data_IF_259318611698
#
_entry.id   IF_259318611698
#
_cell.length_a   1.000
_cell.length_b   1.000
_cell.length_c   1.000
_cell.angle_alpha   90.00
_cell.angle_beta   90.00
_cell.angle_gamma   90.00
#
_symmetry.space_group_name_H-M   'P 1'
#
loop_
_entity.id
_entity.type
_entity.pdbx_description
1 polymer ?
#
# COMPACT_ATOMS: atom_id res chain seq x y z
N UNK A 1 -1.49 1.38 -6.35
CA UNK A 1 -2.63 1.77 -5.25
C UNK A 1 -1.91 2.85 -4.68
N UNK A 2 -2.96 4.20 -4.90
CA UNK A 2 -3.00 5.47 -3.90
C UNK A 2 -2.83 5.12 -2.60
N UNK A 3 -1.76 5.72 -1.49
CA UNK A 3 -1.59 5.21 -0.07
C UNK A 3 -3.09 5.33 0.55
N UNK A 4 -4.09 6.24 -0.02
CA UNK A 4 -5.33 6.04 1.10
C UNK A 4 -6.11 4.46 0.87
N UNK A 5 -5.89 4.29 -0.28
CA UNK A 5 -6.39 2.70 -0.52
C UNK A 5 -5.82 1.74 0.07
N UNK A 6 -4.63 1.82 -0.16
CA UNK A 6 -3.59 0.56 0.97
C UNK A 6 -4.37 0.92 2.68
N UNK A 7 -4.53 2.53 2.81
CA UNK A 7 -4.97 2.38 4.42
C UNK A 7 -6.21 1.75 4.92
N UNK A 8 -6.95 2.11 3.87
CA UNK A 8 -8.42 1.16 4.14
C UNK A 8 -8.21 0.20 3.74
N UNK A 9 -8.00 -0.78 2.81
CA UNK A 9 -7.63 -2.11 2.74
C UNK A 9 -6.88 -2.75 4.19
N UNK A 10 -5.72 -2.17 4.44
CA UNK A 10 -5.30 -2.40 6.23
C UNK A 10 -6.41 -2.14 7.18
N UNK A 11 -6.82 -1.02 7.17
CA UNK A 11 -8.23 -1.05 8.10
C UNK A 11 -9.07 -2.29 7.65
N UNK A 12 -9.28 -2.30 7.46
CA UNK A 12 -10.47 -3.80 6.73
C UNK A 12 -9.91 -4.82 7.20
N UNK A 13 -8.54 -5.22 6.83
CA UNK A 13 -7.97 -6.09 7.31
C UNK A 13 -8.24 -6.54 8.84
N UNK A 14 -7.56 -5.14 9.24
CA UNK A 14 -7.40 -5.07 11.18
C UNK A 14 -9.17 -5.44 11.31
N UNK A 15 -10.15 -4.83 11.15
CA UNK A 15 -11.45 -5.30 11.87
C UNK A 15 -11.89 -6.05 11.53
N UNK A 16 -11.92 -6.76 10.11
CA UNK A 16 -12.01 -8.48 9.63
C UNK A 16 -12.17 -9.31 10.51
N UNK A 17 -9.98 -9.24 10.31
CA UNK A 17 -9.48 -10.31 11.40
C UNK A 17 -9.42 -10.14 13.00
N UNK A 18 -9.80 -8.94 13.32
CA UNK A 18 -9.51 -8.93 15.03
C UNK A 18 -10.80 -9.10 15.26
N UNK A 19 -12.55 -9.00 14.76
CA UNK A 19 -13.42 -9.98 14.59
C UNK A 19 -13.37 -11.27 14.51
N UNK A 20 -12.70 -11.89 13.50
CA UNK A 20 -12.76 -13.22 13.07
C UNK A 20 -11.51 -13.71 14.41
N UNK A 21 -10.57 -13.21 14.77
CA UNK A 21 -9.88 -13.57 15.90
C UNK A 21 -10.08 -13.92 17.09
N UNK A 22 -10.97 -12.72 17.48
CA UNK A 22 -12.04 -13.37 18.82
C UNK A 22 -12.79 -14.25 18.90
N UNK A 23 -13.38 -14.91 18.11
CA UNK A 23 -13.91 -16.25 18.02
C UNK A 23 -12.91 -16.86 17.83
N UNK A 24 -11.80 -17.30 17.02
CA UNK A 24 -10.95 -18.48 16.80
C UNK A 24 -10.25 -18.53 17.82
N UNK A 25 -9.55 -17.33 18.73
CA UNK A 25 -8.85 -17.65 19.69
C UNK A 25 -9.50 -18.60 20.68
N UNK A 26 -10.51 -17.93 20.75
CA UNK A 26 -11.65 -18.96 21.73
C UNK A 26 -11.87 -19.93 21.81
N UNK A 27 -12.09 -20.67 20.41
CA UNK A 27 -12.24 -22.09 19.85
C UNK A 27 -10.47 -23.05 20.34
N UNK A 28 -9.60 -22.14 19.93
CA UNK A 28 -8.68 -22.51 20.16
C UNK A 28 -8.19 -23.18 21.72
N UNK A 29 -8.25 -21.88 22.34
CA UNK A 29 -8.31 -21.90 23.86
C UNK A 29 -9.06 -22.63 24.37
N UNK A 30 -10.50 -23.22 24.05
CA UNK A 30 -11.10 -24.04 24.50
C UNK A 30 -10.64 -25.59 24.65
N UNK A 31 -10.12 -26.03 23.01
CA UNK A 31 -9.13 -27.24 22.25
C UNK A 31 -8.39 -27.37 23.82
N UNK A 32 -7.40 -26.19 23.77
CA UNK A 32 -5.94 -26.68 23.96
C UNK A 32 -6.78 -26.72 25.66
N UNK A 33 -7.35 -26.02 26.26
CA UNK A 33 -8.09 -25.84 27.61
C UNK A 33 -8.62 -27.58 28.04
N UNK A 34 -8.68 -28.45 26.89
CA UNK A 34 -9.44 -29.61 26.95
C UNK A 34 -11.24 -29.46 27.22
N UNK A 35 -11.47 -28.49 27.11
CA UNK A 35 -12.70 -28.14 27.40
C UNK A 35 -14.16 -28.35 26.24
N UNK A 36 -13.65 -28.66 25.02
CA UNK A 36 -13.88 -29.32 23.93
C UNK A 36 -13.01 -29.79 23.15
N UNK A 37 -13.70 -30.98 22.32
CA UNK A 37 -12.99 -31.50 21.39
C UNK A 37 -12.89 -31.35 19.91
N UNK A 38 -13.67 -30.43 19.43
CA UNK A 38 -14.15 -29.58 18.18
C UNK A 38 -13.77 -27.83 18.76
N UNK A 39 -13.61 -27.83 16.86
CA UNK A 39 -14.00 -26.42 17.41
C UNK A 39 -15.66 -25.68 17.07
N UNK A 40 -15.60 -24.78 18.08
CA UNK A 40 -16.90 -24.32 17.92
C UNK A 40 -17.47 -22.60 18.12
N UNK A 41 -18.11 -22.10 17.23
CA UNK A 41 -18.70 -21.04 17.69
C UNK A 41 -19.36 -20.71 18.38
N UNK A 42 -18.68 -19.70 19.96
CA UNK A 42 -19.15 -19.04 20.56
C UNK A 42 -19.84 -18.12 20.64
N UNK A 43 -20.86 -17.31 21.71
CA UNK A 43 -21.23 -16.10 21.54
C UNK A 43 -20.28 -14.70 21.60
N UNK A 44 -20.61 -13.94 21.29
CA UNK A 44 -19.60 -12.76 21.04
C UNK A 44 -18.92 -12.44 23.02
N UNK A 45 -20.20 -12.25 23.56
CA UNK A 45 -20.40 -11.89 25.12
C UNK A 45 -19.52 -12.96 25.86
N UNK A 46 -19.63 -14.29 25.43
CA UNK A 46 -18.71 -15.07 26.49
C UNK A 46 -17.48 -15.61 25.68
N UNK A 47 -17.17 -15.34 24.35
CA UNK A 47 -15.91 -14.80 23.99
C UNK A 47 -15.11 -13.58 24.74
N UNK A 48 -15.47 -12.60 25.35
CA UNK A 48 -15.31 -11.36 25.95
C UNK A 48 -14.83 -11.89 27.48
N UNK A 49 -15.99 -12.23 27.55
CA UNK A 49 -16.24 -12.73 29.45
C UNK A 49 -14.73 -13.34 29.90
N UNK A 50 -14.60 -14.77 28.81
CA UNK A 50 -13.38 -15.65 28.47
C UNK A 50 -12.29 -15.06 28.70
N UNK A 51 -12.31 -13.70 28.00
CA UNK A 51 -10.99 -13.17 27.53
C UNK A 51 -10.19 -12.29 28.52
N UNK A 52 -11.25 -11.60 29.54
CA UNK A 52 -10.72 -11.01 30.32
C UNK A 52 -10.97 -11.40 31.73
N UNK A 53 -11.28 -12.83 31.71
CA UNK A 53 -11.27 -13.63 33.07
C UNK A 53 -9.61 -14.46 33.32
N UNK A 54 -9.57 -14.52 31.84
CA UNK A 54 -8.31 -15.77 31.84
C UNK A 54 -7.26 -14.73 31.32
N UNK A 55 -5.94 -15.00 31.53
CA UNK A 55 -4.77 -14.01 30.98
C UNK A 55 -4.38 -14.80 30.06
N UNK A 56 -3.90 -16.42 30.01
CA UNK A 56 -3.88 -17.47 29.16
C UNK A 56 -4.61 -16.35 27.71
N UNK A 57 -5.81 -16.78 27.94
CA UNK A 57 -6.67 -16.52 26.83
C UNK A 57 -6.88 -15.25 26.07
N UNK A 58 -6.43 -14.54 27.04
CA UNK A 58 -5.86 -12.79 26.48
C UNK A 58 -4.39 -12.73 26.18
N UNK A 59 -3.49 -13.57 26.94
CA UNK A 59 -2.21 -13.50 25.81
C UNK A 59 -2.26 -14.06 24.25
N UNK A 60 -2.56 -15.63 24.20
CA UNK A 60 -3.42 -16.21 23.03
C UNK A 60 -4.04 -15.21 21.72
N UNK A 61 -5.22 -14.40 22.71
CA UNK A 61 -5.48 -13.18 21.74
C UNK A 61 -4.82 -12.27 21.48
N UNK A 62 -3.75 -11.57 21.90
CA UNK A 62 -2.69 -10.33 21.26
C UNK A 62 -2.04 -10.99 20.69
N UNK A 63 -1.27 -12.55 20.85
CA UNK A 63 -0.23 -13.01 19.86
C UNK A 63 -1.35 -12.91 18.40
N UNK A 64 -2.19 -14.01 18.35
CA UNK A 64 -3.05 -13.80 16.96
C UNK A 64 -3.21 -12.70 16.46
N UNK A 65 -3.42 -11.33 17.63
CA UNK A 65 -3.89 -9.79 16.90
C UNK A 65 -2.71 -9.72 16.29
N UNK A 66 -1.30 -9.63 17.11
CA UNK A 66 -0.10 -9.00 16.68
C UNK A 66 0.13 -10.48 15.12
N UNK A 67 -0.06 -11.17 15.10
CA UNK A 67 0.10 -11.71 13.41
C UNK A 67 -0.83 -11.08 12.63
N UNK A 68 -1.96 -10.78 12.94
CA UNK A 68 -2.69 -10.15 11.57
C UNK A 68 -2.06 -8.33 11.28
N UNK A 69 -2.05 -7.63 12.93
CA UNK A 69 -1.06 -6.55 12.06
C UNK A 69 0.09 -6.77 11.70
N UNK A 70 0.84 -7.35 12.06
CA UNK A 70 2.28 -7.92 11.10
C UNK A 70 2.06 -7.94 9.57
N UNK A 71 1.08 -9.09 8.74
CA UNK A 71 0.39 -9.03 7.73
C UNK A 71 -0.17 -7.77 7.11
N UNK A 72 -0.95 -6.92 8.07
CA UNK A 72 -1.67 -5.39 7.61
C UNK A 72 -0.53 -4.90 7.24
N UNK A 73 0.70 -4.91 8.21
CA UNK A 73 1.67 -4.08 7.46
C UNK A 73 2.65 -4.45 6.37
N UNK A 74 2.62 -5.55 6.26
CA UNK A 74 3.44 -6.42 4.83
C UNK A 74 2.67 -6.21 3.87
N UNK A 75 1.07 -6.08 3.64
CA UNK A 75 0.55 -5.63 2.88
C UNK A 75 0.48 -4.07 2.30
N UNK A 76 0.78 -3.17 3.47
CA UNK A 76 1.12 -1.73 3.21
C UNK A 76 2.21 -1.95 2.52
N UNK A 77 3.32 -2.42 2.98
CA UNK A 77 4.86 -2.18 1.96
C UNK A 77 4.64 -3.29 0.79
N UNK A 78 3.85 -4.42 0.48
CA UNK A 78 3.61 -4.76 -1.06
C UNK A 78 3.59 -4.10 -2.05
N UNK A 79 4.03 -4.07 -3.27
CA UNK A 79 3.86 -2.99 -4.03
C UNK A 79 4.76 -1.83 -4.28
N UNK A 80 5.97 -2.00 -3.08
CA UNK A 80 6.15 -0.13 -3.62
C UNK A 80 7.17 0.05 -4.39
N UNK A 81 6.61 0.51 -5.50
CA UNK A 81 7.83 1.08 -6.71
C UNK A 81 8.49 1.99 -6.67
N UNK A 82 9.21 2.77 -5.33
CA UNK A 82 10.17 3.99 -5.24
C UNK A 82 11.07 4.02 -6.35
N UNK A 83 11.39 3.06 -7.31
CA UNK A 83 12.10 3.25 -8.12
C UNK A 83 11.69 3.64 -9.51
N UNK A 84 10.29 3.65 -9.65
CA UNK A 84 9.32 3.89 -10.67
C UNK A 84 9.67 6.17 -10.38
N UNK A 85 9.61 6.09 -11.46
CA UNK A 85 9.62 8.05 -11.63
C UNK A 85 8.58 8.05 -12.67
N UNK A 86 7.60 9.07 -11.84
CA UNK A 86 6.28 9.59 -12.92
C UNK A 86 6.73 10.05 -14.42
N UNK A 87 5.86 9.90 -15.26
CA UNK A 87 6.30 9.61 -16.71
C UNK A 87 6.02 11.33 -17.21
N UNK A 88 6.52 11.90 -18.12
CA UNK A 88 6.46 13.17 -18.54
C UNK A 88 5.98 12.87 -20.12
N UNK A 89 4.41 13.06 -21.06
CA UNK A 89 4.28 13.52 -21.92
C UNK A 89 4.64 14.08 -23.01
N UNK A 90 5.21 13.82 -24.00
CA UNK A 90 5.76 15.29 -24.88
C UNK A 90 5.29 14.95 -26.01
N UNK A 91 4.87 13.95 -26.43
CA UNK A 91 3.68 14.02 -27.94
C UNK A 91 2.72 12.89 -26.81
N UNK A 92 1.45 12.64 -27.86
CA UNK A 92 0.40 11.82 -27.45
C UNK A 92 1.19 10.38 -27.33
N UNK A 93 2.29 9.97 -28.16
CA UNK A 93 2.45 8.40 -28.25
C UNK A 93 3.61 7.88 -27.58
N UNK A 94 4.76 9.03 -26.85
CA UNK A 94 5.40 9.52 -26.20
C UNK A 94 5.91 9.88 -25.12
N UNK A 95 6.22 8.83 -24.29
CA UNK A 95 6.14 9.69 -22.59
C UNK A 95 7.86 9.21 -22.31
N UNK A 96 8.63 9.96 -21.69
CA UNK A 96 9.89 9.73 -20.83
C UNK A 96 9.45 9.72 -19.33
N UNK A 97 10.53 9.31 -18.49
CA UNK A 97 10.57 9.44 -17.26
C UNK A 97 10.97 10.48 -17.06
N UNK A 98 10.65 11.27 -15.68
CA UNK A 98 10.74 12.23 -15.29
C UNK A 98 11.84 12.75 -14.58
N UNK A 99 12.81 13.82 -14.86
CA UNK A 99 14.14 13.68 -14.38
C UNK A 99 14.14 13.64 -13.13
N UNK A 100 14.62 12.62 -12.53
CA UNK A 100 14.86 12.64 -11.25
C UNK A 100 16.18 12.44 -10.51
N UNK A 101 16.45 13.24 -9.25
CA UNK A 101 17.75 12.76 -8.78
C UNK A 101 18.79 13.57 -8.55
N UNK A 102 19.86 13.76 -7.81
CA UNK A 102 21.24 14.47 -7.85
C UNK A 102 21.91 14.86 -9.29
N UNK A 103 21.33 14.64 -9.84
CA UNK A 103 21.87 14.54 -11.35
C UNK A 103 23.17 13.47 -11.39
N UNK A 104 22.95 12.59 -11.00
CA UNK A 104 23.82 10.98 -10.57
C UNK A 104 22.79 10.29 -11.66
N UNK A 105 21.94 10.35 -11.97
CA UNK A 105 21.79 8.89 -12.89
C UNK A 105 21.00 9.85 -14.52
N UNK A 106 21.49 11.00 -14.62
CA UNK A 106 20.58 11.41 -15.82
C UNK A 106 19.46 12.63 -15.30
N UNK A 107 19.57 14.02 -15.53
CA UNK A 107 18.94 14.91 -15.16
C UNK A 107 18.42 15.58 -16.70
N UNK A 108 18.73 15.26 -17.50
CA UNK A 108 18.58 15.32 -19.14
C UNK A 108 17.10 15.38 -19.12
N UNK A 109 16.34 16.84 -19.30
CA UNK A 109 15.02 16.59 -19.82
C UNK A 109 14.70 17.48 -20.95
N UNK A 110 13.51 17.35 -21.78
CA UNK A 110 13.07 17.77 -22.92
C UNK A 110 13.10 19.54 -22.52
N UNK A 111 13.34 20.07 -23.74
CA UNK A 111 13.21 21.34 -23.71
C UNK A 111 11.81 22.06 -23.67
N UNK A 112 11.41 23.02 -22.65
CA UNK A 112 10.27 23.50 -23.06
C UNK A 112 10.01 24.45 -24.12
N UNK A 113 8.87 24.47 -24.80
CA UNK A 113 8.76 25.21 -26.29
C UNK A 113 9.33 26.99 -26.01
N UNK A 114 8.91 27.61 -25.04
CA UNK A 114 9.98 28.87 -24.70
C UNK A 114 11.37 28.72 -24.81
N UNK A 115 11.51 27.44 -24.11
CA UNK A 115 13.37 27.28 -24.29
C UNK A 115 14.27 26.93 -25.77
N UNK A 116 12.83 26.37 -26.18
CA UNK A 116 13.60 26.25 -27.70
C UNK A 116 14.18 27.09 -28.81
N UNK A 117 13.38 28.68 -28.86
CA UNK A 117 13.95 29.77 -29.14
C UNK A 117 14.84 30.33 -28.96
N UNK A 118 15.47 30.11 -27.96
CA UNK A 118 16.93 30.57 -26.85
C UNK A 118 18.10 29.32 -27.11
N UNK A 119 17.99 27.91 -27.65
CA UNK A 119 18.53 27.14 -27.77
C UNK A 119 19.19 27.17 -29.09
N UNK A 120 17.96 26.81 -29.96
CA UNK A 120 18.07 26.89 -31.68
C UNK A 120 18.05 28.07 -32.09
N UNK A 121 19.02 28.55 -33.06
CA UNK A 121 18.87 29.17 -33.98
C UNK A 121 17.97 28.86 -35.09
N UNK A 122 17.13 29.85 -35.51
CA UNK A 122 15.99 29.73 -36.34
C UNK A 122 15.67 31.08 -37.05
N UNK A 123 15.29 30.48 -38.38
CA UNK A 123 15.44 30.89 -39.57
C UNK A 123 13.99 31.22 -40.02
N UNK A 124 13.49 32.32 -40.49
CA UNK A 124 11.90 32.16 -40.51
C UNK A 124 12.14 32.63 -42.39
N UNK A 125 12.07 31.91 -42.63
CA UNK A 125 11.78 31.96 -44.70
C UNK A 125 10.27 32.55 -44.90
N UNK A 126 11.00 33.95 -45.33
CA UNK A 126 9.31 34.62 -46.05
C UNK A 126 9.42 34.22 -47.62
N UNK A 127 7.73 33.19 -47.56
CA UNK A 127 7.39 33.10 -48.94
C UNK A 127 7.65 34.07 -49.98
N UNK A 128 7.47 35.00 -49.92
CA UNK A 128 7.70 36.12 -51.11
C UNK A 128 9.13 36.76 -51.24
N UNK A 129 9.91 36.01 -50.40
CA UNK A 129 11.54 36.14 -50.64
C UNK A 129 11.84 34.50 -51.70
N UNK A 130 11.13 34.10 -52.37
CA UNK A 130 11.74 32.96 -53.11
C UNK A 130 11.11 33.04 -54.67
N UNK A 131 10.81 34.12 -55.20
CA UNK A 131 10.18 34.70 -56.35
C UNK A 131 11.24 35.55 -57.10
#
# INVERSE_FOLDING_TARGET
MKTKAKLIICSLIFTIGGLANIFFTTSVHSVLSGQSTVLQLFSVIECLRGMANSKQHLMLFLCFQGLVIVMAVMFFFTNLRPYQSNLVEITPDIKTPVSVGQYQHGSARWLKDEEKNKVFDSFVLDKNAMQ
#
